data_IF_417328607707
#
_entry.id   IF_417328607707
#
_cell.length_a   1.000
_cell.length_b   1.000
_cell.length_c   1.000
_cell.angle_alpha   90.00
_cell.angle_beta   90.00
_cell.angle_gamma   90.00
#
_symmetry.space_group_name_H-M   'P 1'
#
loop_
_entity.id
_entity.type
_entity.pdbx_description
1 polymer ?
#
# COMPACT_ATOMS: atom_id res chain seq x y z
N UNK A 1 20.88 18.87 30.34
CA UNK A 1 21.51 19.11 28.68
C UNK A 1 19.92 18.11 28.40
N UNK A 2 19.43 18.28 27.44
CA UNK A 2 18.12 17.64 26.84
C UNK A 2 19.30 16.60 25.42
N UNK A 3 19.50 15.19 25.92
CA UNK A 3 19.91 14.46 24.42
C UNK A 3 18.49 14.55 24.01
N UNK A 4 18.70 14.91 22.41
CA UNK A 4 18.16 15.14 21.59
C UNK A 4 18.55 13.66 20.96
N UNK A 5 17.64 12.86 20.86
CA UNK A 5 17.42 11.40 20.08
C UNK A 5 18.06 11.79 18.53
N UNK A 6 18.29 10.79 18.35
CA UNK A 6 19.08 10.90 16.69
C UNK A 6 18.05 10.97 16.02
N UNK A 7 17.73 11.94 15.10
CA UNK A 7 16.58 12.00 13.69
C UNK A 7 16.57 11.11 12.88
N UNK A 8 17.71 10.23 13.13
CA UNK A 8 17.64 8.84 12.15
C UNK A 8 16.87 7.80 12.80
N UNK A 9 16.52 7.60 14.16
CA UNK A 9 15.69 7.17 15.12
C UNK A 9 13.81 7.24 14.93
N UNK A 10 14.23 9.23 15.00
CA UNK A 10 12.67 9.50 15.02
C UNK A 10 11.69 9.22 13.08
N UNK A 11 12.79 9.40 12.10
CA UNK A 11 12.08 9.09 11.21
C UNK A 11 11.87 7.77 10.89
N UNK A 12 12.72 6.75 11.37
CA UNK A 12 12.27 5.20 11.18
C UNK A 12 11.39 5.20 12.09
N UNK A 13 11.09 5.75 12.84
CA UNK A 13 9.61 5.11 13.72
C UNK A 13 8.58 5.94 12.85
N UNK A 14 8.71 7.03 12.69
CA UNK A 14 7.68 7.65 11.60
C UNK A 14 7.10 6.84 9.96
N UNK A 15 7.95 6.33 9.32
CA UNK A 15 7.97 5.55 8.51
C UNK A 15 7.26 3.97 8.81
N UNK A 16 7.71 3.40 9.35
CA UNK A 16 7.12 2.15 10.10
C UNK A 16 5.72 2.25 10.60
N UNK A 17 5.53 3.36 11.67
CA UNK A 17 4.27 3.60 12.04
C UNK A 17 3.15 3.77 10.78
N UNK A 18 3.77 4.33 9.68
CA UNK A 18 2.51 4.51 8.80
C UNK A 18 1.93 2.80 8.26
N UNK A 19 2.65 2.14 8.97
CA UNK A 19 2.52 0.43 8.50
C UNK A 19 1.85 -0.23 9.35
N UNK A 20 1.94 0.79 10.46
CA UNK A 20 1.45 -0.33 12.38
C UNK A 20 0.51 0.76 12.73
N UNK A 21 -0.65 1.50 12.85
CA UNK A 21 -1.12 1.98 13.73
C UNK A 21 -2.35 1.01 14.71
N UNK A 22 -2.51 1.07 15.70
CA UNK A 22 -3.86 0.20 16.24
C UNK A 22 -4.70 1.33 17.48
N UNK A 23 -5.47 0.57 17.36
CA UNK A 23 -6.61 1.45 18.10
C UNK A 23 -6.67 0.83 19.36
N UNK A 24 -6.66 1.54 20.23
CA UNK A 24 -7.03 1.16 22.08
C UNK A 24 -8.34 1.54 22.21
N UNK A 25 -9.54 0.65 22.11
CA UNK A 25 -10.71 0.83 22.93
C UNK A 25 -10.80 -0.22 24.00
N UNK A 26 -11.36 0.82 24.93
CA UNK A 26 -10.84 0.36 26.25
C UNK A 26 -12.17 -1.04 26.34
N UNK A 27 -11.35 -2.47 27.23
CA UNK A 27 -12.03 -3.10 27.65
C UNK A 27 -12.92 -4.28 26.93
N UNK A 28 -12.34 -4.86 26.06
CA UNK A 28 -12.46 -6.22 25.46
C UNK A 28 -11.26 -7.14 26.02
N UNK A 29 -11.51 -8.39 25.86
CA UNK A 29 -10.41 -9.35 26.10
C UNK A 29 -9.01 -8.65 25.33
N UNK A 30 -7.75 -8.49 25.89
CA UNK A 30 -6.26 -8.06 24.87
C UNK A 30 -6.87 -9.74 24.32
N UNK A 31 -6.85 -9.26 22.42
CA UNK A 31 -6.59 -10.38 21.77
C UNK A 31 -5.04 -10.97 21.42
N UNK A 32 -4.32 -12.03 21.37
CA UNK A 32 -3.01 -12.16 21.31
C UNK A 32 -2.41 -11.46 20.22
N UNK A 33 -1.64 -10.71 20.34
CA UNK A 33 -1.19 -9.92 19.15
C UNK A 33 -0.78 -10.36 17.76
N UNK A 34 -0.89 -9.81 16.39
CA UNK A 34 -0.69 -10.45 15.09
C UNK A 34 0.92 -10.43 14.46
N UNK A 35 1.36 -10.20 15.61
CA UNK A 35 3.19 -10.26 15.53
C UNK A 35 3.37 -10.31 16.69
N UNK A 36 4.67 -11.67 16.55
CA UNK A 36 5.65 -11.55 17.22
C UNK A 36 6.90 -11.80 17.06
N UNK A 37 8.01 -11.42 18.32
CA UNK A 37 9.69 -11.62 18.16
C UNK A 37 9.37 -12.81 18.89
N UNK A 38 10.35 -13.60 18.09
CA UNK A 38 10.80 -15.06 18.84
C UNK A 38 12.57 -15.25 18.58
N UNK A 39 13.24 -15.92 19.64
CA UNK A 39 14.28 -16.06 19.98
C UNK A 39 15.16 -17.68 20.04
N UNK A 40 15.97 -18.18 19.42
CA UNK A 40 16.09 -19.35 19.60
C UNK A 40 17.01 -19.58 20.71
N UNK A 41 17.82 -20.65 21.35
CA UNK A 41 18.95 -20.57 21.99
C UNK A 41 20.32 -20.36 20.98
N UNK A 42 20.24 -21.05 20.16
CA UNK A 42 21.25 -20.60 18.75
C UNK A 42 21.37 -18.79 18.28
N UNK A 43 20.39 -18.60 19.34
CA UNK A 43 20.67 -16.93 18.56
C UNK A 43 19.90 -16.50 17.29
N UNK A 44 18.72 -17.46 16.86
CA UNK A 44 18.42 -16.94 15.74
C UNK A 44 16.49 -16.08 15.98
N UNK A 45 16.89 -15.08 15.65
CA UNK A 45 15.81 -14.10 15.97
C UNK A 45 14.68 -13.83 14.74
N UNK A 46 13.38 -14.39 14.84
CA UNK A 46 12.68 -14.20 14.11
C UNK A 46 11.31 -13.53 14.38
N UNK A 47 11.07 -12.50 13.27
CA UNK A 47 9.69 -11.66 13.32
C UNK A 47 8.81 -12.67 12.46
N UNK A 48 7.77 -13.23 13.53
CA UNK A 48 6.70 -14.07 13.30
C UNK A 48 4.91 -13.10 12.81
N UNK A 49 4.62 -13.57 11.59
CA UNK A 49 2.68 -12.89 11.35
C UNK A 49 2.13 -13.88 11.28
N UNK A 50 0.69 -13.38 12.42
CA UNK A 50 -0.25 -14.28 12.77
C UNK A 50 -1.59 -14.37 11.22
N UNK A 51 -1.89 -15.87 10.99
CA UNK A 51 -3.17 -15.86 10.41
C UNK A 51 -3.94 -16.20 11.64
N UNK A 52 -5.37 -15.30 11.78
CA UNK A 52 -6.61 -15.70 13.02
C UNK A 52 -7.38 -16.40 11.83
N UNK A 53 -7.57 -17.16 12.05
CA UNK A 53 -9.01 -17.51 12.13
C UNK A 53 -10.08 -17.53 12.86
N UNK A 54 -11.56 -17.26 12.30
CA UNK A 54 -12.78 -17.00 12.94
C UNK A 54 -13.50 -17.89 11.96
N UNK A 55 -14.50 -18.29 12.99
CA UNK A 55 -16.13 -19.26 12.44
C UNK A 55 -17.15 -18.49 12.69
N UNK A 56 -18.10 -18.72 12.26
CA UNK A 56 -19.52 -18.60 12.64
C UNK A 56 -19.81 -18.76 14.40
N UNK A 57 -20.30 -18.18 14.63
CA UNK A 57 -20.58 -18.59 16.46
C UNK A 57 -22.06 -18.83 16.64
N UNK A 58 -22.69 -19.15 15.15
CA UNK A 58 -24.32 -20.00 15.26
C UNK A 58 -24.46 -20.12 13.89
N UNK A 59 -24.66 -21.50 13.12
CA UNK A 59 -25.42 -21.28 11.75
C UNK A 59 -24.21 -22.36 10.85
N UNK A 60 -24.29 -21.45 9.73
CA UNK A 60 -23.78 -21.60 8.59
C UNK A 60 -22.65 -20.93 7.89
N UNK A 61 -21.65 -20.84 7.55
CA UNK A 61 -20.53 -19.97 7.25
C UNK A 61 -19.83 -19.93 6.67
N UNK A 62 -18.90 -19.31 5.91
CA UNK A 62 -17.49 -19.13 5.61
C UNK A 62 -17.49 -18.90 6.52
N UNK A 63 -15.84 -19.36 6.83
CA UNK A 63 -14.79 -19.29 7.99
C UNK A 63 -14.23 -17.97 7.68
N UNK A 64 -13.82 -17.43 7.94
CA UNK A 64 -12.65 -15.67 8.01
C UNK A 64 -11.46 -16.08 8.22
N UNK A 65 -10.39 -15.70 7.35
CA UNK A 65 -8.91 -15.59 7.70
C UNK A 65 -8.23 -14.41 7.62
N UNK A 66 -7.97 -14.17 8.98
CA UNK A 66 -7.22 -12.47 9.05
C UNK A 66 -5.78 -12.91 9.24
N UNK A 67 -5.32 -12.56 7.72
CA UNK A 67 -3.99 -12.65 7.65
C UNK A 67 -3.46 -11.44 7.68
N UNK A 68 -2.22 -11.25 9.05
CA UNK A 68 -0.94 -10.16 9.07
C UNK A 68 -0.21 -10.49 7.36
N UNK A 69 -0.15 -9.01 6.70
CA UNK A 69 0.72 -8.81 6.49
C UNK A 69 1.80 -7.28 6.67
N UNK A 70 2.84 -7.69 6.33
CA UNK A 70 3.89 -6.51 6.05
C UNK A 70 4.77 -6.26 4.80
N UNK A 71 4.70 -4.82 4.56
CA UNK A 71 5.18 -4.54 3.16
C UNK A 71 6.61 -4.75 2.95
N UNK A 72 7.55 -5.36 3.81
CA UNK A 72 9.17 -6.13 3.92
C UNK A 72 8.86 -7.34 4.60
N UNK A 73 10.00 -8.02 3.97
CA UNK A 73 10.05 -9.23 4.56
C UNK A 73 11.28 -10.34 4.59
N UNK A 74 11.57 -11.18 4.43
CA UNK A 74 12.17 -12.32 3.62
C UNK A 74 11.53 -12.59 1.88
N UNK A 75 11.94 -12.62 1.21
CA UNK A 75 11.23 -13.34 -0.05
C UNK A 75 10.56 -14.80 0.36
N UNK A 76 10.68 -15.43 1.11
CA UNK A 76 10.41 -16.94 1.59
C UNK A 76 9.08 -16.24 2.32
N UNK A 77 8.76 -15.56 2.86
CA UNK A 77 7.22 -15.41 3.19
C UNK A 77 6.34 -14.48 2.43
N UNK A 78 7.24 -14.16 1.65
CA UNK A 78 5.91 -13.47 0.60
C UNK A 78 5.86 -14.72 -1.09
N UNK A 79 6.34 -15.38 -0.42
CA UNK A 79 6.26 -16.82 -1.98
C UNK A 79 5.58 -17.88 -0.81
N UNK A 80 5.32 -17.64 0.51
CA UNK A 80 4.51 -18.70 1.26
C UNK A 80 3.17 -18.19 1.59
N UNK A 81 3.31 -17.04 1.04
CA UNK A 81 1.86 -15.88 1.47
C UNK A 81 1.32 -16.19 -0.11
N UNK A 82 1.96 -16.35 -0.77
CA UNK A 82 1.26 -16.38 -2.00
C UNK A 82 0.56 -17.70 -2.40
N UNK A 83 1.52 -18.80 -1.80
CA UNK A 83 1.24 -20.25 -1.79
C UNK A 83 0.00 -20.25 -1.08
N UNK A 84 -0.17 -19.69 0.24
CA UNK A 84 -1.47 -19.87 1.07
C UNK A 84 -2.30 -18.98 0.59
N UNK A 85 -2.94 -17.87 -0.02
CA UNK A 85 -3.69 -16.76 -0.15
C UNK A 85 -4.25 -17.80 -2.13
N UNK A 86 -3.57 -18.48 -2.02
CA UNK A 86 -4.31 -19.26 -3.68
C UNK A 86 -5.15 -20.49 -3.27
N UNK A 87 -5.03 -21.11 -2.33
CA UNK A 87 -6.16 -21.66 -1.35
C UNK A 87 -7.73 -21.10 -1.16
N UNK A 88 -7.67 -19.77 -0.82
CA UNK A 88 -8.63 -19.63 -0.70
C UNK A 88 -9.93 -19.29 -1.80
N UNK A 89 -10.72 -19.21 -1.46
CA UNK A 89 -11.99 -18.99 -2.61
C UNK A 89 -12.31 -17.52 -2.86
N UNK A 90 -11.98 -17.05 -1.79
CA UNK A 90 -11.95 -15.13 -2.33
C UNK A 90 -10.83 -14.57 -1.03
N UNK A 91 -9.93 -13.89 -1.57
CA UNK A 91 -9.17 -12.77 -0.88
C UNK A 91 -9.39 -11.57 -0.92
N UNK A 92 -9.61 -10.98 0.11
CA UNK A 92 -9.60 -9.29 0.58
C UNK A 92 -8.40 -8.65 0.57
N UNK A 93 -7.78 -8.08 -0.18
CA UNK A 93 -6.24 -7.54 0.35
C UNK A 93 -6.11 -5.85 0.43
N UNK A 94 -4.96 -5.47 0.68
CA UNK A 94 -4.52 -4.43 1.03
C UNK A 94 -3.84 -3.74 0.19
N UNK A 95 -4.58 -2.62 -0.16
CA UNK A 95 -3.63 -1.71 -1.35
C UNK A 95 -4.25 -0.46 -1.43
N UNK A 96 -3.93 0.89 -1.51
CA UNK A 96 -4.42 1.90 -1.72
C UNK A 96 -4.80 2.05 -3.24
N UNK A 97 -5.77 2.61 -3.57
CA UNK A 97 -6.28 2.04 -4.98
C UNK A 97 -5.77 3.59 -5.93
N UNK A 98 -5.13 3.16 -6.94
CA UNK A 98 -5.09 4.66 -7.36
C UNK A 98 -6.63 5.20 -8.01
N UNK A 99 -6.91 6.37 -7.79
CA UNK A 99 -7.79 7.22 -8.35
C UNK A 99 -8.55 6.29 -9.68
N UNK A 100 -9.91 5.87 -10.32
CA UNK A 100 -10.25 5.69 -11.50
C UNK A 100 -10.31 3.78 -11.52
N UNK A 101 -9.85 4.17 -11.07
CA UNK A 101 -9.57 2.28 -11.42
C UNK A 101 -10.80 1.31 -10.47
N UNK A 102 -11.48 1.56 -9.99
CA UNK A 102 -13.03 0.75 -9.68
C UNK A 102 -13.57 0.81 -10.49
N UNK A 103 -14.70 -0.29 -10.90
CA UNK A 103 -15.28 -0.70 -12.11
C UNK A 103 -17.20 0.49 -11.82
N UNK A 104 -16.84 1.43 -12.63
CA UNK A 104 -17.82 2.53 -12.70
C UNK A 104 -19.10 1.90 -12.33
N UNK A 105 -20.23 2.16 -11.56
CA UNK A 105 -21.43 1.20 -11.29
C UNK A 105 -22.14 2.29 -12.39
N UNK A 106 -23.10 1.53 -12.84
CA UNK A 106 -23.41 2.02 -13.92
C UNK A 106 -25.31 2.69 -13.23
N UNK A 107 -25.13 2.47 -12.07
CA UNK A 107 -27.04 3.64 -11.80
C UNK A 107 -25.83 4.51 -11.11
N UNK A 108 -24.90 5.21 -11.10
CA UNK A 108 -24.49 6.87 -10.95
C UNK A 108 -24.98 7.84 -11.95
N UNK A 109 -25.16 8.77 -11.51
CA UNK A 109 -25.38 9.65 -11.96
C UNK A 109 -24.63 10.54 -13.53
N UNK A 110 -24.74 11.11 -14.39
CA UNK A 110 -23.49 11.61 -15.27
C UNK A 110 -22.56 12.04 -14.72
N UNK A 111 -23.16 13.33 -13.78
CA UNK A 111 -21.93 14.02 -13.13
C UNK A 111 -20.73 12.84 -12.35
N UNK A 112 -21.26 11.91 -11.57
CA UNK A 112 -20.62 11.07 -10.84
C UNK A 112 -19.81 10.13 -11.71
N UNK A 113 -20.53 9.59 -12.68
CA UNK A 113 -19.69 8.80 -14.12
C UNK A 113 -18.65 10.12 -14.70
N UNK A 114 -18.68 11.26 -14.95
CA UNK A 114 -17.94 12.10 -15.44
C UNK A 114 -16.58 12.43 -14.32
N UNK A 115 -16.87 12.23 -13.62
CA UNK A 115 -15.81 12.73 -12.31
C UNK A 115 -14.86 11.19 -12.55
N UNK A 116 -15.66 9.93 -12.14
CA UNK A 116 -14.98 8.70 -12.12
C UNK A 116 -14.41 8.50 -13.90
N UNK A 117 -14.78 9.56 -14.83
CA UNK A 117 -14.15 9.01 -16.61
C UNK A 117 -13.02 10.38 -16.25
N UNK A 118 -13.01 11.20 -15.64
CA UNK A 118 -11.64 12.04 -15.65
C UNK A 118 -10.44 11.24 -14.56
N UNK A 119 -10.83 10.60 -13.62
CA UNK A 119 -9.83 9.59 -12.76
C UNK A 119 -9.25 9.08 -13.38
N UNK A 120 -9.89 8.07 -14.58
CA UNK A 120 -9.27 6.86 -15.48
C UNK A 120 -8.09 7.58 -16.73
N UNK A 121 -8.88 9.28 -17.15
CA UNK A 121 -7.63 9.48 -17.86
C UNK A 121 -6.56 10.26 -17.08
N UNK A 122 -6.39 10.57 -15.86
CA UNK A 122 -5.44 11.07 -15.35
C UNK A 122 -4.75 9.80 -14.74
N UNK A 123 -5.62 8.69 -14.88
CA UNK A 123 -4.43 7.79 -14.61
C UNK A 123 -3.53 6.77 -15.60
N UNK A 124 -4.34 6.91 -17.04
CA UNK A 124 -3.82 7.00 -18.51
C UNK A 124 -2.85 7.59 -18.66
N UNK A 125 -2.68 9.12 -17.80
CA UNK A 125 -1.60 9.88 -18.31
C UNK A 125 -0.35 9.63 -17.40
N UNK A 126 -0.81 9.04 -15.99
CA UNK A 126 0.62 8.83 -15.16
C UNK A 126 1.36 7.42 -15.43
N UNK A 127 0.37 6.60 -16.30
CA UNK A 127 0.94 5.42 -16.44
C UNK A 127 1.64 5.39 -18.09
N UNK A 128 1.25 6.50 -18.57
CA UNK A 128 1.57 6.62 -19.57
C UNK A 128 3.19 7.22 -19.82
N UNK A 129 3.18 8.47 -18.77
CA UNK A 129 4.63 8.91 -18.51
C UNK A 129 5.40 8.04 -17.65
N UNK A 130 4.94 7.02 -17.02
CA UNK A 130 6.52 6.02 -16.42
C UNK A 130 6.92 5.25 -17.52
N UNK A 131 5.63 4.79 -18.38
CA UNK A 131 6.11 3.83 -20.29
C UNK A 131 7.23 4.63 -20.88
N UNK A 132 6.96 6.19 -20.71
CA UNK A 132 7.75 6.92 -21.60
C UNK A 132 9.58 6.49 -20.80
N UNK A 133 9.39 6.65 -19.32
CA UNK A 133 10.70 6.85 -18.75
C UNK A 133 11.33 5.59 -18.96
N UNK A 134 10.30 4.22 -19.10
CA UNK A 134 11.12 3.13 -19.23
C UNK A 134 11.48 3.02 -20.82
N UNK A 135 10.66 3.05 -21.83
CA UNK A 135 10.91 2.79 -23.30
C UNK A 135 11.55 3.95 -23.85
N UNK A 136 11.86 5.34 -23.34
CA UNK A 136 12.18 6.55 -23.61
C UNK A 136 11.39 6.53 -25.77
N UNK A 137 9.96 6.46 -25.18
CA UNK A 137 9.29 6.15 -26.56
C UNK A 137 7.87 6.92 -25.67
N UNK A 138 6.86 7.56 -26.12
CA UNK A 138 5.32 7.39 -26.36
C UNK A 138 4.80 6.31 -26.52
N UNK A 139 3.58 5.68 -25.33
CA UNK A 139 2.76 4.37 -26.30
C UNK A 139 2.18 5.20 -27.15
N UNK A 140 1.77 4.26 -27.99
CA UNK A 140 1.07 4.21 -29.32
C UNK A 140 -0.74 4.54 -29.22
N UNK A 141 -1.04 4.26 -27.85
CA UNK A 141 -2.56 4.29 -26.96
C UNK A 141 -2.49 3.26 -26.40
N UNK A 142 -4.23 2.63 -25.88
CA UNK A 142 -4.07 2.14 -24.88
C UNK A 142 -3.52 0.43 -25.10
N UNK A 143 -3.71 0.19 -26.22
CA UNK A 143 -3.31 -1.49 -26.55
C UNK A 143 -1.76 -1.56 -26.20
N UNK A 144 -1.11 -0.53 -26.48
CA UNK A 144 0.60 -0.38 -26.69
C UNK A 144 1.10 -0.24 -25.39
N UNK A 145 0.02 0.41 -24.51
CA UNK A 145 0.30 0.12 -22.75
C UNK A 145 -0.04 -1.18 -22.61
N UNK A 146 -1.00 -1.62 -22.89
CA UNK A 146 -1.56 -3.25 -22.58
C UNK A 146 -0.29 -4.29 -22.82
N UNK A 147 0.05 -3.92 -24.15
CA UNK A 147 1.05 -4.73 -24.62
C UNK A 147 2.57 -5.10 -24.10
N UNK A 148 2.81 -3.95 -23.71
CA UNK A 148 3.93 -3.18 -23.15
C UNK A 148 4.76 -2.92 -22.51
N UNK A 149 3.86 -3.21 -20.87
CA UNK A 149 3.94 -2.99 -19.84
C UNK A 149 3.71 -4.52 -19.03
N UNK A 150 4.38 -4.07 -17.68
CA UNK A 150 4.32 -5.15 -16.66
C UNK A 150 3.09 -5.81 -16.37
N UNK A 151 3.08 -7.10 -15.92
CA UNK A 151 1.44 -7.79 -16.21
C UNK A 151 0.52 -6.75 -15.29
N UNK A 152 0.95 -6.52 -14.16
CA UNK A 152 0.37 -5.61 -13.48
C UNK A 152 -0.39 -4.32 -14.02
N UNK A 153 0.11 -3.81 -14.88
CA UNK A 153 -0.05 -2.31 -15.10
C UNK A 153 -0.82 -2.49 -16.21
N UNK A 154 -0.47 -3.49 -17.38
CA UNK A 154 -1.50 -4.14 -18.52
C UNK A 154 -3.00 -4.46 -17.92
N UNK A 155 -2.90 -5.18 -16.52
CA UNK A 155 -4.56 -5.55 -16.11
C UNK A 155 -5.04 -4.59 -15.60
N UNK A 156 -4.66 -3.42 -14.74
CA UNK A 156 -4.69 -1.85 -14.75
C UNK A 156 -4.75 -0.93 -15.84
N UNK A 157 -4.58 -0.87 -16.84
CA UNK A 157 -5.37 -0.24 -17.70
C UNK A 157 -5.94 -1.16 -18.76
N UNK A 158 -6.16 -2.29 -18.50
CA UNK A 158 -7.44 -3.00 -19.34
C UNK A 158 -8.59 -2.83 -18.62
N UNK A 159 -8.58 -2.69 -17.02
CA UNK A 159 -9.57 -2.12 -16.44
C UNK A 159 -10.30 -1.10 -16.67
N UNK A 160 -9.18 0.43 -16.81
CA UNK A 160 -9.68 1.19 -17.18
C UNK A 160 -9.40 1.55 -18.54
N UNK A 161 -10.10 1.20 -19.83
CA UNK A 161 -9.47 1.19 -21.17
C UNK A 161 -11.09 2.00 -21.26
N UNK A 162 -12.38 2.26 -21.10
CA UNK A 162 -13.22 2.32 -21.30
C UNK A 162 -13.76 3.77 -20.00
N UNK A 163 -14.69 4.95 -20.62
CA UNK A 163 -15.13 5.90 -19.75
C UNK A 163 -16.81 5.13 -18.81
N UNK A 164 -16.98 6.21 -18.28
CA UNK A 164 -18.49 5.93 -17.13
C UNK A 164 -19.35 5.93 -17.82
N UNK A 165 -19.63 5.70 -19.12
CA UNK A 165 -20.77 5.27 -20.27
C UNK A 165 -20.39 4.08 -20.78
N UNK A 166 -18.71 2.99 -20.57
CA UNK A 166 -19.01 2.04 -20.86
C UNK A 166 -18.77 2.49 -22.73
N UNK A 167 -17.60 3.89 -23.02
CA UNK A 167 -17.02 3.75 -24.28
C UNK A 167 -15.55 3.64 -24.04
N UNK A 168 -15.18 2.82 -25.36
CA UNK A 168 -13.74 3.00 -25.51
C UNK A 168 -13.21 4.66 -25.26
N UNK A 169 -12.24 4.78 -24.48
CA UNK A 169 -11.51 5.87 -24.43
C UNK A 169 -10.89 6.27 -25.52
N UNK A 170 -10.63 7.62 -26.22
CA UNK A 170 -9.87 7.93 -27.59
C UNK A 170 -8.16 8.42 -26.98
N UNK A 171 -7.29 8.01 -27.59
CA UNK A 171 -6.13 7.91 -27.96
C UNK A 171 -6.05 9.05 -29.10
N UNK A 172 -5.51 10.19 -28.92
CA UNK A 172 -4.61 11.06 -30.14
C UNK A 172 -3.62 11.57 -29.82
N UNK A 173 -2.65 11.90 -30.87
CA UNK A 173 -1.56 12.78 -30.55
C UNK A 173 -1.33 14.21 -31.54
N UNK A 174 -0.70 15.43 -30.65
CA UNK A 174 -0.73 16.64 -31.11
C UNK A 174 0.76 16.87 -31.35
N UNK A 175 1.23 16.95 -32.50
CA UNK A 175 2.49 17.36 -32.11
C UNK A 175 2.85 18.80 -32.85
N UNK A 176 3.95 19.20 -31.87
CA UNK A 176 3.92 20.78 -31.32
C UNK A 176 5.35 21.43 -31.17
N UNK A 177 5.62 22.59 -31.13
CA UNK A 177 6.87 22.73 -30.84
C UNK A 177 7.10 23.65 -29.76
N UNK A 178 7.92 23.62 -28.56
CA UNK A 178 8.56 24.57 -27.87
C UNK A 178 9.80 25.26 -28.04
N UNK A 179 9.46 26.51 -27.89
CA UNK A 179 10.86 27.34 -28.23
C UNK A 179 11.26 27.68 -26.92
N UNK A 180 12.85 27.30 -26.76
CA UNK A 180 13.41 27.57 -25.41
C UNK A 180 14.95 28.29 -26.08
N UNK A 181 15.18 29.26 -25.45
CA UNK A 181 16.48 29.69 -25.88
C UNK A 181 16.63 29.96 -27.45
N UNK A 182 15.55 30.40 -28.10
CA UNK A 182 15.47 30.50 -29.31
C UNK A 182 15.58 29.34 -30.31
N UNK A 183 15.60 28.33 -29.38
CA UNK A 183 15.57 26.97 -30.55
C UNK A 183 14.38 26.53 -29.95
N UNK A 184 14.01 25.72 -31.67
CA UNK A 184 12.23 25.31 -31.60
C UNK A 184 12.70 23.59 -31.18
N UNK A 185 12.29 23.12 -30.50
CA UNK A 185 12.24 21.47 -30.25
C UNK A 185 10.78 20.99 -30.29
N UNK A 186 11.01 20.01 -31.62
CA UNK A 186 9.96 19.52 -31.46
C UNK A 186 9.34 18.18 -30.18
N UNK A 187 8.03 18.82 -30.00
CA UNK A 187 7.37 17.86 -28.85
C UNK A 187 5.84 17.50 -29.67
N UNK A 188 5.77 16.54 -28.34
CA UNK A 188 4.40 15.48 -28.78
C UNK A 188 3.63 15.50 -27.26
N UNK A 189 2.07 15.49 -27.64
CA UNK A 189 1.38 15.13 -26.57
C UNK A 189 0.52 14.32 -27.09
N UNK A 190 0.22 13.65 -25.32
CA UNK A 190 -0.73 12.30 -25.84
C UNK A 190 -2.30 12.66 -25.09
N UNK A 191 -3.22 12.66 -25.58
CA UNK A 191 -4.07 13.23 -25.12
C UNK A 191 -5.46 11.77 -25.82
N UNK A 192 -6.11 11.88 -24.06
CA UNK A 192 -7.08 10.21 -23.59
C UNK A 192 -8.45 11.67 -24.13
N UNK A 193 -9.18 11.01 -24.17
CA UNK A 193 -10.33 11.75 -24.69
C UNK A 193 -11.93 10.56 -24.20
N UNK A 194 -13.00 10.86 -23.43
CA UNK A 194 -13.74 10.61 -23.45
C UNK A 194 -14.99 11.34 -24.18
N UNK A 195 -16.19 10.87 -24.49
CA UNK A 195 -16.80 11.77 -26.04
C UNK A 195 -18.08 11.62 -24.89
N UNK A 196 -18.22 11.29 -23.58
CA UNK A 196 -19.25 12.24 -22.98
C UNK A 196 -20.76 10.82 -22.57
N UNK A 197 -21.76 11.76 -22.06
CA UNK A 197 -23.05 10.74 -21.96
C UNK A 197 -23.38 10.90 -23.38
N UNK A 198 -23.31 11.47 -24.16
CA UNK A 198 -24.32 10.99 -25.62
C UNK A 198 -23.44 10.70 -26.66
N UNK A 199 -22.22 10.23 -25.74
CA UNK A 199 -21.54 9.43 -27.11
C UNK A 199 -21.14 10.06 -28.58
N UNK A 200 -21.31 11.93 -28.89
CA UNK A 200 -20.55 12.61 -29.65
C UNK A 200 -19.99 13.73 -29.09
N UNK A 201 -19.56 13.68 -30.14
CA UNK A 201 -17.63 14.79 -30.28
C UNK A 201 -18.65 16.11 -30.32
N UNK A 202 -17.74 17.04 -29.09
CA UNK A 202 -18.27 18.18 -29.07
C UNK A 202 -19.63 18.32 -27.46
N UNK A 203 -20.47 18.80 -27.58
CA UNK A 203 -21.57 18.75 -26.53
C UNK A 203 -21.45 19.77 -25.24
N UNK A 204 -22.43 19.43 -24.11
CA UNK A 204 -22.31 20.73 -23.16
C UNK A 204 -22.66 19.88 -21.56
N UNK A 205 -22.32 20.27 -20.57
CA UNK A 205 -22.32 19.29 -19.39
C UNK A 205 -21.71 18.25 -19.23
N UNK A 206 -22.12 17.18 -19.23
CA UNK A 206 -22.08 15.60 -19.13
C UNK A 206 -21.47 15.33 -20.36
N UNK A 207 -23.20 15.73 -21.42
CA UNK A 207 -22.65 15.33 -23.01
C UNK A 207 -20.97 16.39 -23.68
N UNK A 208 -20.15 17.31 -22.91
CA UNK A 208 -19.02 17.67 -23.56
C UNK A 208 -18.14 16.28 -23.13
N UNK A 209 -17.25 16.46 -24.54
CA UNK A 209 -16.13 15.61 -24.35
C UNK A 209 -14.89 16.01 -22.94
N UNK A 210 -14.21 15.21 -22.16
CA UNK A 210 -13.52 15.01 -21.20
C UNK A 210 -12.51 14.59 -21.99
N UNK A 211 -11.16 15.53 -22.00
CA UNK A 211 -9.93 15.34 -22.79
C UNK A 211 -9.12 15.85 -21.50
N UNK A 212 -7.88 14.99 -21.70
CA UNK A 212 -6.67 15.09 -20.63
C UNK A 212 -5.59 14.40 -21.56
N UNK A 213 -4.40 15.57 -21.60
CA UNK A 213 -3.38 16.06 -22.32
C UNK A 213 -2.21 15.75 -21.35
N UNK A 214 -1.39 14.71 -21.46
CA UNK A 214 -0.15 15.21 -21.22
C UNK A 214 1.10 16.57 -20.58
N UNK A 215 2.05 16.22 -20.12
CA UNK A 215 2.93 17.33 -20.54
C UNK A 215 3.37 17.52 -22.15
N UNK A 216 3.89 17.94 -22.46
CA UNK A 216 4.85 17.67 -23.31
C UNK A 216 5.65 17.08 -23.43
N UNK A 217 6.39 16.12 -24.28
CA UNK A 217 7.28 15.27 -24.33
C UNK A 217 8.16 15.77 -25.58
N UNK A 218 9.22 15.71 -25.16
CA UNK A 218 10.32 16.05 -26.26
C UNK A 218 11.41 14.41 -26.50
N UNK A 219 11.38 14.23 -27.96
CA UNK A 219 12.14 12.90 -28.10
C UNK A 219 13.37 12.48 -27.83
N UNK A 220 14.18 13.40 -27.62
CA UNK A 220 15.56 13.88 -26.40
C UNK A 220 15.76 13.44 -25.16
N UNK A 221 14.54 14.19 -24.55
CA UNK A 221 13.86 13.85 -23.01
C UNK A 221 13.83 12.75 -22.31
N UNK A 222 14.94 12.08 -21.94
CA UNK A 222 14.84 11.20 -20.72
C UNK A 222 14.16 11.51 -19.11
N UNK A 223 13.10 11.61 -19.18
CA UNK A 223 12.28 11.85 -18.19
C UNK A 223 13.35 10.63 -17.34
N UNK A 224 13.63 11.26 -15.95
CA UNK A 224 14.55 10.79 -14.77
C UNK A 224 13.24 9.37 -14.07
N UNK A 225 13.69 8.34 -14.32
CA UNK A 225 12.59 7.18 -13.66
C UNK A 225 12.05 8.16 -12.33
N UNK A 226 10.78 7.96 -11.94
CA UNK A 226 10.56 8.65 -10.62
C UNK A 226 12.02 7.97 -9.19
N UNK A 227 12.15 8.47 -8.27
CA UNK A 227 12.65 7.96 -7.45
C UNK A 227 12.39 6.92 -6.87
N UNK A 228 13.16 5.99 -6.54
CA UNK A 228 12.97 4.31 -5.94
C UNK A 228 12.22 4.86 -4.44
N UNK A 229 11.14 4.32 -4.70
CA UNK A 229 10.70 5.10 -3.17
C UNK A 229 11.17 4.64 -1.78
N UNK A 230 10.81 5.18 -0.92
CA UNK A 230 11.30 4.84 0.47
C UNK A 230 11.50 3.31 1.17
N UNK A 231 10.12 2.88 0.80
CA UNK A 231 9.88 1.22 0.99
C UNK A 231 11.20 0.49 0.30
N UNK A 232 11.64 0.70 -0.91
CA UNK A 232 12.26 -0.27 -1.64
C UNK A 232 13.29 0.15 -1.33
N UNK A 233 14.20 1.56 -0.91
CA UNK A 233 15.23 1.56 -0.61
C UNK A 233 15.62 0.90 1.13
N UNK A 234 14.46 1.14 1.92
CA UNK A 234 14.23 0.48 3.13
C UNK A 234 14.78 -1.05 3.08
N UNK A 235 14.02 -2.14 1.94
CA UNK A 235 14.25 -3.08 1.98
C UNK A 235 15.40 -3.70 1.30
N UNK A 236 16.19 -3.26 0.64
CA UNK A 236 17.12 -3.17 0.17
C UNK A 236 18.55 -2.78 1.02
N UNK A 237 18.58 -2.05 2.34
CA UNK A 237 19.35 -1.74 3.02
C UNK A 237 19.07 -2.55 3.93
N UNK A 238 17.93 -3.92 4.09
CA UNK A 238 17.67 -4.47 5.38
C UNK A 238 17.79 -6.30 4.46
N UNK A 239 18.07 -5.86 3.24
CA UNK A 239 18.29 -7.28 2.42
C UNK A 239 17.04 -7.94 2.46
N UNK A 240 15.99 -7.28 2.42
CA UNK A 240 14.99 -8.08 2.19
C UNK A 240 13.94 -7.37 1.29
N UNK A 241 12.93 -8.66 0.75
CA UNK A 241 12.59 -7.93 -0.52
C UNK A 241 10.85 -6.79 -0.02
N UNK A 242 10.49 -6.66 -1.08
CA UNK A 242 9.36 -5.22 -0.87
C UNK A 242 7.83 -6.33 -1.47
N UNK A 243 6.50 -6.07 -1.01
CA UNK A 243 5.51 -7.00 -1.20
C UNK A 243 5.18 -7.24 -2.36
N UNK A 244 5.33 -5.47 -3.22
CA UNK A 244 4.60 -5.37 -4.40
C UNK A 244 5.82 -6.44 -5.66
N UNK A 245 6.63 -6.36 -5.48
CA UNK A 245 7.74 -7.34 -6.19
C UNK A 245 7.86 -8.47 -6.36
N UNK A 246 7.24 -9.39 -5.12
CA UNK A 246 7.66 -10.45 -4.83
C UNK A 246 6.05 -11.13 -4.95
N UNK A 247 4.97 -10.63 -5.03
CA UNK A 247 4.01 -11.04 -5.12
C UNK A 247 2.81 -10.98 -6.35
N UNK A 248 2.01 -11.82 -7.07
CA UNK A 248 1.20 -11.51 -8.03
C UNK A 248 -0.29 -11.19 -7.13
N UNK A 249 -0.70 -10.27 -7.63
CA UNK A 249 -2.37 -9.37 -7.20
C UNK A 249 -2.87 -9.38 -8.12
N UNK A 250 -3.01 -10.44 -9.60
CA UNK A 250 -3.42 -10.28 -10.74
C UNK A 250 -4.49 -11.63 -10.30
N UNK A 251 -4.61 -12.15 -9.08
CA UNK A 251 -5.75 -13.38 -9.38
C UNK A 251 -6.48 -12.85 -9.16
N UNK A 252 -8.12 -13.63 -10.62
CA UNK A 252 -9.26 -12.76 -10.29
C UNK A 252 -10.40 -13.30 -9.12
N UNK A 253 -9.29 -14.04 -7.96
CA UNK A 253 -10.21 -14.47 -6.74
C UNK A 253 -10.09 -13.16 -5.61
N UNK A 254 -8.83 -12.59 -5.96
CA UNK A 254 -8.49 -11.44 -5.43
C UNK A 254 -9.17 -10.46 -5.85
N UNK A 255 -9.23 -9.53 -4.75
CA UNK A 255 -9.99 -8.23 -4.29
C UNK A 255 -9.39 -6.95 -3.72
N UNK A 256 -9.32 -5.90 -4.36
CA UNK A 256 -8.92 -5.08 -3.85
C UNK A 256 -9.99 -4.45 -2.77
N UNK A 257 -9.95 -4.87 -1.75
CA UNK A 257 -11.09 -4.04 -0.84
C UNK A 257 -10.22 -2.84 0.13
N UNK A 258 -9.78 -1.87 -0.22
CA UNK A 258 -9.31 -0.78 0.08
C UNK A 258 -9.78 0.59 -0.71
N UNK A 259 -9.62 1.99 -0.12
CA UNK A 259 -10.04 2.65 -0.22
C UNK A 259 -9.13 3.11 -1.59
N UNK A 260 -9.49 4.10 -2.28
CA UNK A 260 -8.83 5.01 -3.30
C UNK A 260 -7.93 6.27 -2.35
N UNK A 261 -6.81 6.79 -3.89
CA UNK A 261 -6.52 7.70 -3.27
C UNK A 261 -7.50 9.20 -2.67
N UNK A 262 -8.37 8.96 -3.75
CA UNK A 262 -9.22 10.43 -3.52
C UNK A 262 -9.72 10.56 -1.97
N UNK A 263 -10.28 9.44 -1.95
CA UNK A 263 -11.12 8.91 -0.66
C UNK A 263 -10.06 9.10 0.67
N UNK A 264 -9.13 9.02 0.25
CA UNK A 264 -8.03 8.93 1.54
C UNK A 264 -7.70 10.11 1.48
N UNK A 265 -7.43 10.83 0.82
CA UNK A 265 -6.95 12.40 0.67
C UNK A 265 -8.14 13.59 1.36
N UNK A 266 -9.82 13.09 0.89
CA UNK A 266 -10.93 13.89 1.57
C UNK A 266 -10.72 13.45 3.09
N UNK A 267 -10.44 12.03 3.40
CA UNK A 267 -10.87 12.01 4.75
C UNK A 267 -9.24 12.69 5.36
N UNK A 268 -8.18 12.72 4.73
CA UNK A 268 -7.25 13.69 5.71
C UNK A 268 -7.32 14.64 5.30
N UNK A 269 -8.19 15.93 4.62
CA UNK A 269 -8.56 16.73 4.27
C UNK A 269 -9.07 17.67 5.76
N UNK A 270 -10.55 16.58 5.53
CA UNK A 270 -11.00 16.79 6.93
C UNK A 270 -10.86 16.78 8.31
N UNK A 271 -9.25 16.05 8.40
CA UNK A 271 -8.77 16.20 10.07
C UNK A 271 -8.22 17.47 10.10
N UNK A 272 -7.53 18.31 9.20
CA UNK A 272 -6.71 19.43 9.46
C UNK A 272 -5.74 19.85 9.30
N UNK A 273 -4.66 20.70 9.42
CA UNK A 273 -3.45 21.32 9.28
C UNK A 273 -2.39 19.99 9.11
N UNK A 274 -2.51 18.73 8.62
CA UNK A 274 -1.79 18.19 9.48
C UNK A 274 -1.20 17.32 7.25
N UNK A 275 -1.78 17.58 6.53
CA UNK A 275 -2.29 17.25 4.96
C UNK A 275 -0.90 17.33 4.41
N UNK A 276 -0.22 18.22 4.26
CA UNK A 276 0.81 18.34 3.05
C UNK A 276 2.35 17.08 3.96
N UNK A 277 2.48 17.21 5.37
CA UNK A 277 3.37 16.60 5.64
C UNK A 277 3.45 14.76 5.93
N UNK A 278 2.18 14.25 6.02
CA UNK A 278 1.98 12.90 5.60
C UNK A 278 1.63 12.36 4.20
N UNK A 279 1.69 13.46 3.45
CA UNK A 279 1.58 13.11 1.86
C UNK A 279 3.28 13.08 0.96
N UNK A 280 3.75 14.40 1.65
CA UNK A 280 5.13 14.70 1.75
C UNK A 280 6.08 13.64 2.08
N UNK A 281 5.85 12.78 3.14
CA UNK A 281 6.72 11.53 3.90
C UNK A 281 5.89 10.40 3.01
N UNK A 282 5.03 10.14 2.14
CA UNK A 282 4.75 8.99 1.29
C UNK A 282 5.10 9.25 -0.32
N UNK A 283 5.44 10.28 -0.71
CA UNK A 283 5.85 10.93 -1.37
C UNK A 283 7.70 10.68 -1.68
N UNK A 284 7.94 10.63 -0.21
CA UNK A 284 9.54 10.56 -0.16
C UNK A 284 10.37 11.84 -1.20
N UNK A 285 9.53 12.70 -1.39
CA UNK A 285 10.43 14.22 -1.80
C UNK A 285 10.99 14.78 -0.87
N UNK A 286 10.95 15.10 0.41
CA UNK A 286 10.65 15.62 1.89
C UNK A 286 12.52 15.75 1.53
N UNK A 287 13.05 16.67 2.16
CA UNK A 287 14.52 16.73 2.48
C UNK A 287 15.42 15.50 3.28
N UNK A 288 14.01 15.03 3.94
CA UNK A 288 14.03 14.04 5.31
C UNK A 288 14.69 13.06 4.54
N UNK A 289 13.33 12.52 3.51
CA UNK A 289 12.85 11.33 2.86
C UNK A 289 14.85 11.44 2.07
N UNK A 290 14.95 12.52 1.41
CA UNK A 290 16.76 12.31 0.81
C UNK A 290 17.48 11.63 1.73
N UNK A 291 17.29 12.36 2.91
CA UNK A 291 18.60 12.41 3.90
C UNK A 291 18.31 10.44 4.63
N UNK A 292 17.44 10.15 4.79
CA UNK A 292 16.96 8.50 4.86
C UNK A 292 17.37 7.99 3.95
N UNK A 293 17.56 8.25 2.58
CA UNK A 293 17.77 7.31 1.23
C UNK A 293 19.42 7.76 1.65
N UNK A 294 20.24 8.09 1.76
CA UNK A 294 21.74 8.27 1.75
C UNK A 294 21.90 7.06 2.80
N UNK A 295 21.41 7.27 4.10
CA UNK A 295 21.76 6.58 5.40
C UNK A 295 21.08 4.99 4.93
N UNK A 296 20.25 4.82 4.25
CA UNK A 296 20.08 3.68 3.87
C UNK A 296 21.01 2.68 3.00
N UNK A 297 21.37 3.61 2.24
CA UNK A 297 22.61 2.86 1.07
C UNK A 297 24.12 2.84 1.95
N UNK A 298 24.54 3.56 2.81
CA UNK A 298 25.27 3.31 3.59
C UNK A 298 25.11 2.05 4.59
N UNK A 299 24.03 1.58 5.16
CA UNK A 299 23.45 0.34 5.52
C UNK A 299 24.01 -0.62 4.90
N UNK A 300 22.89 -0.77 3.45
CA UNK A 300 23.50 -1.36 2.50
C UNK A 300 24.84 -2.16 2.18
N UNK A 301 25.41 -1.17 2.31
CA UNK A 301 26.59 -1.86 2.30
C UNK A 301 27.44 -2.44 2.85
N UNK A 302 26.78 -2.50 4.53
CA UNK A 302 27.51 -3.24 5.10
C UNK A 302 26.70 -4.58 6.09
N UNK A 303 26.79 -5.96 5.41
CA UNK A 303 25.95 -7.18 5.97
C UNK A 303 25.53 -6.71 7.98
N UNK A 304 26.68 -6.66 8.23
CA UNK A 304 26.81 -6.37 9.72
C UNK A 304 25.67 -5.62 10.20
N UNK A 305 25.78 -3.83 9.52
CA UNK A 305 24.79 -2.83 9.69
C UNK A 305 23.36 -3.27 9.65
N UNK A 306 23.33 -4.33 8.63
CA UNK A 306 22.19 -4.30 7.65
C UNK A 306 21.18 -5.68 8.92
N UNK A 307 22.23 -6.33 9.03
CA UNK A 307 21.54 -7.45 10.19
C UNK A 307 21.28 -6.75 11.50
N UNK A 308 21.96 -6.01 11.97
CA UNK A 308 21.54 -4.93 13.32
C UNK A 308 20.54 -4.02 13.31
N UNK A 309 20.16 -3.79 12.04
CA UNK A 309 19.11 -2.71 11.28
C UNK A 309 17.82 -3.79 10.87
N UNK A 310 17.59 -4.82 10.66
CA UNK A 310 17.05 -5.53 10.37
C UNK A 310 16.22 -6.11 11.85
N UNK A 311 17.29 -6.55 12.68
CA UNK A 311 16.78 -7.04 14.32
C UNK A 311 15.93 -5.51 15.13
N UNK A 312 16.92 -4.31 14.86
CA UNK A 312 15.76 -3.21 15.68
C UNK A 312 14.70 -3.16 14.99
N UNK A 313 14.48 -3.07 13.70
CA UNK A 313 13.33 -2.83 13.18
C UNK A 313 12.00 -4.18 13.90
N UNK A 314 12.73 -5.65 13.12
CA UNK A 314 11.90 -7.03 13.95
C UNK A 314 11.31 -6.55 15.31
N UNK A 315 12.19 -5.97 16.21
CA UNK A 315 12.25 -5.68 17.85
C UNK A 315 11.29 -4.35 17.91
N UNK A 316 10.92 -3.51 17.18
CA UNK A 316 10.27 -2.13 16.89
C UNK A 316 8.92 -3.14 16.65
N UNK A 317 8.65 -3.56 15.42
CA UNK A 317 7.34 -4.10 15.20
C UNK A 317 6.67 -4.55 16.25
N UNK A 318 7.04 -5.46 16.69
CA UNK A 318 6.51 -6.46 17.97
C UNK A 318 6.26 -5.17 18.95
N UNK A 319 6.93 -4.24 19.21
CA UNK A 319 6.70 -3.44 20.33
C UNK A 319 5.87 -2.68 19.84
N UNK A 320 5.76 -2.30 18.73
CA UNK A 320 4.92 -1.49 18.65
C UNK A 320 3.13 -1.49 18.59
N UNK A 321 2.53 -3.15 18.52
CA UNK A 321 1.54 -3.56 18.84
C UNK A 321 1.23 -3.47 19.95
N UNK A 322 2.42 -3.85 20.77
CA UNK A 322 1.77 -3.87 22.48
C UNK A 322 1.80 -2.20 23.06
N UNK A 323 1.98 -1.40 22.63
CA UNK A 323 2.30 -0.27 23.43
C UNK A 323 1.29 0.78 23.33
N UNK A 324 0.67 2.02 24.18
CA UNK A 324 -0.26 2.54 24.24
C UNK A 324 0.47 3.61 23.40
N UNK A 325 1.38 3.63 22.17
CA UNK A 325 2.25 4.73 21.68
C UNK A 325 1.17 5.54 20.73
N UNK A 326 0.68 4.87 20.02
CA UNK A 326 -0.46 5.25 19.16
C UNK A 326 -1.54 6.12 19.33
N UNK A 327 -1.96 6.02 20.87
CA UNK A 327 -3.17 6.96 21.08
C UNK A 327 -3.03 8.37 21.11
N UNK A 328 -1.63 8.72 20.71
CA UNK A 328 -1.38 10.40 20.38
C UNK A 328 -1.12 10.95 18.98
N UNK A 329 -2.18 9.65 17.69
CA UNK A 329 -1.91 9.76 16.74
C UNK A 329 -3.17 9.56 16.32
N UNK A 330 -4.28 9.90 17.58
CA UNK A 330 -5.35 9.39 17.69
C UNK A 330 -6.65 9.80 16.11
N UNK A 331 -6.69 11.19 15.55
CA UNK A 331 -6.98 11.48 14.43
C UNK A 331 -6.44 10.81 13.15
N UNK A 332 -5.23 10.65 13.20
CA UNK A 332 -4.21 10.03 11.50
C UNK A 332 -4.62 8.32 12.09
N UNK A 333 -5.15 7.84 12.91
CA UNK A 333 -5.28 6.72 13.39
C UNK A 333 -6.69 6.51 12.91
N UNK A 334 -7.59 7.38 13.29
CA UNK A 334 -8.90 7.35 12.79
C UNK A 334 -8.84 6.80 10.96
N UNK A 335 -8.22 7.61 10.14
CA UNK A 335 -8.36 7.33 9.01
C UNK A 335 -7.93 6.51 8.49
N UNK A 336 -6.59 6.32 8.50
CA UNK A 336 -5.82 5.36 8.35
C UNK A 336 -6.11 3.79 8.71
N UNK A 337 -6.72 4.01 9.93
CA UNK A 337 -7.08 2.37 10.22
C UNK A 337 -8.22 2.08 9.84
N UNK A 338 -9.61 3.09 10.65
CA UNK A 338 -11.18 2.94 10.70
C UNK A 338 -11.66 2.94 9.73
N UNK A 339 -11.13 4.07 8.95
CA UNK A 339 -12.07 4.17 7.62
C UNK A 339 -11.58 3.29 6.73
N UNK A 340 -10.26 2.60 6.43
CA UNK A 340 -10.42 1.49 5.85
C UNK A 340 -10.31 0.42 5.99
N UNK A 341 -10.53 0.07 7.51
CA UNK A 341 -10.97 -1.44 8.00
C UNK A 341 -12.71 -1.20 7.61
N UNK A 342 -13.25 0.33 7.55
CA UNK A 342 -14.58 0.28 7.24
C UNK A 342 -14.80 -0.12 5.84
N UNK A 343 -13.96 0.00 5.12
CA UNK A 343 -14.03 -0.12 3.34
C UNK A 343 -13.66 -1.72 3.44
N UNK A 344 -13.00 -2.74 3.81
CA UNK A 344 -12.98 -4.10 3.98
C UNK A 344 -14.26 -5.11 4.73
N UNK A 345 -14.53 -4.25 5.62
CA UNK A 345 -15.82 -4.58 5.80
C UNK A 345 -17.24 -4.62 5.05
N UNK A 346 -17.13 -3.43 4.53
CA UNK A 346 -17.88 -3.55 3.16
C UNK A 346 -18.00 -4.62 2.08
N UNK A 347 -17.14 -4.75 1.98
CA UNK A 347 -16.37 -5.00 0.81
C UNK A 347 -16.67 -7.17 1.08
N UNK A 348 -16.40 -7.42 2.57
CA UNK A 348 -16.67 -8.83 3.26
C UNK A 348 -18.42 -9.04 3.29
N UNK A 349 -19.34 -7.72 3.82
CA UNK A 349 -20.33 -7.95 3.62
C UNK A 349 -20.89 -8.48 2.13
N UNK A 350 -20.67 -7.99 1.25
CA UNK A 350 -20.66 -8.16 -0.39
C UNK A 350 -20.35 -9.28 -0.59
N UNK A 351 -19.24 -9.89 -0.39
CA UNK A 351 -18.53 -11.11 -0.42
C UNK A 351 -20.23 -12.32 0.44
N UNK A 352 -20.29 -12.10 1.30
CA UNK A 352 -21.21 -12.78 2.46
C UNK A 352 -22.83 -13.26 2.29
N UNK A 353 -22.97 -11.46 1.17
CA UNK A 353 -24.51 -11.62 0.76
C UNK A 353 -24.65 -12.77 -0.56
N UNK A 354 -23.47 -12.89 -0.78
CA UNK A 354 -23.65 -13.59 -2.38
C UNK A 354 -24.57 -14.79 -1.96
N UNK A 355 -24.94 -15.64 -2.90
CA UNK A 355 -25.29 -16.77 -2.67
C UNK A 355 -24.32 -18.40 -3.66
N UNK A 356 -23.09 -17.72 -3.24
CA UNK A 356 -22.29 -19.10 -3.56
C UNK A 356 -21.87 -19.97 -2.54
N UNK A 357 -21.30 -20.61 -2.43
CA UNK A 357 -20.79 -22.07 -1.53
C UNK A 357 -19.19 -21.70 -1.34
N UNK A 358 -19.09 -20.66 -0.47
CA UNK A 358 -17.50 -19.90 0.04
C UNK A 358 -17.83 -20.66 0.80
N UNK A 359 -16.41 -21.23 1.41
CA UNK A 359 -15.84 -22.08 2.31
C UNK A 359 -14.81 -21.31 3.22
N UNK A 360 -13.69 -20.33 2.55
CA UNK A 360 -13.10 -19.23 3.42
C UNK A 360 -13.07 -18.32 2.38
N UNK A 361 -12.39 -17.34 3.09
CA UNK A 361 -12.38 -15.86 2.77
C UNK A 361 -11.34 -15.57 3.45
N UNK A 362 -10.20 -15.10 3.33
CA UNK A 362 -9.03 -14.37 3.76
C UNK A 362 -9.28 -12.51 3.51
N UNK A 363 -8.91 -12.35 4.78
CA UNK A 363 -8.74 -10.63 4.85
C UNK A 363 -7.15 -10.33 4.88
N UNK A 364 -6.19 -10.39 3.56
CA UNK A 364 -5.09 -10.17 4.13
C UNK A 364 -4.37 -8.46 4.05
N UNK A 365 -4.46 -7.96 4.76
CA UNK A 365 -4.02 -6.75 5.23
C UNK A 365 -2.98 -6.49 6.19
N UNK A 366 -2.36 -5.53 6.16
CA UNK A 366 -1.49 -4.92 7.49
C UNK A 366 -1.71 -5.26 8.91
N UNK A 367 -0.56 -5.88 9.79
CA UNK A 367 -1.02 -6.46 10.90
C UNK A 367 -1.50 -5.06 11.81
N UNK A 368 -1.41 -4.03 11.59
CA UNK A 368 -2.34 -2.82 12.48
C UNK A 368 -3.73 -2.32 12.35
N UNK A 369 -3.79 -3.18 11.13
CA UNK A 369 -5.90 -3.16 11.26
C UNK A 369 -6.62 -4.10 11.53
N UNK A 370 -5.56 -5.66 11.90
CA UNK A 370 -6.26 -6.86 12.44
C UNK A 370 -6.81 -6.80 13.48
N UNK A 371 -6.39 -6.38 14.89
CA UNK A 371 -7.37 -6.52 15.67
C UNK A 371 -8.43 -5.15 15.92
N UNK A 372 -8.77 -4.55 15.21
CA UNK A 372 -10.02 -3.63 14.60
C UNK A 372 -11.44 -4.44 13.64
N UNK A 373 -10.62 -4.99 12.66
CA UNK A 373 -10.58 -6.23 11.81
C UNK A 373 -11.57 -7.40 12.68
N UNK A 374 -10.63 -8.02 12.99
CA UNK A 374 -11.13 -9.35 14.63
C UNK A 374 -12.22 -8.60 15.49
N UNK A 375 -12.56 -6.93 15.93
CA UNK A 375 -13.39 -6.57 16.76
C UNK A 375 -14.75 -6.67 16.11
N UNK A 376 -14.55 -5.84 15.28
CA UNK A 376 -15.94 -5.78 13.92
C UNK A 376 -16.64 -7.13 13.48
N UNK A 377 -15.61 -8.42 13.37
CA UNK A 377 -15.96 -9.47 12.96
C UNK A 377 -16.73 -10.34 13.71
N UNK A 378 -16.47 -10.55 14.99
CA UNK A 378 -16.46 -10.86 16.11
C UNK A 378 -18.19 -10.37 16.88
N UNK A 379 -18.22 -8.92 17.06
CA UNK A 379 -18.99 -8.29 17.56
C UNK A 379 -20.45 -7.87 16.76
N UNK A 380 -20.13 -7.74 15.23
CA UNK A 380 -21.27 -6.81 14.41
C UNK A 380 -21.31 -7.85 13.47
N UNK A 381 -20.48 -9.51 12.74
CA UNK A 381 -21.25 -10.16 12.07
C UNK A 381 -21.33 -11.40 12.62
N UNK A 382 -21.12 -11.81 14.40
CA UNK A 382 -21.43 -12.99 15.16
C UNK A 382 -20.57 -14.32 14.49
N UNK A 383 -19.13 -13.61 14.52
CA UNK A 383 -17.89 -14.89 14.79
C UNK A 383 -17.37 -14.82 16.04
N UNK A 384 -16.62 -16.04 16.05
CA UNK A 384 -15.90 -16.39 17.19
C UNK A 384 -14.64 -17.02 16.67
N UNK A 385 -13.52 -16.89 17.55
CA UNK A 385 -12.31 -17.13 17.29
C UNK A 385 -12.12 -19.21 17.40
N UNK A 386 -11.55 -19.27 15.75
CA UNK A 386 -11.00 -20.40 16.13
C UNK A 386 -9.61 -20.90 16.18
N UNK A 387 -8.78 -20.88 15.45
CA UNK A 387 -7.15 -20.81 15.70
C UNK A 387 -6.08 -19.59 15.20
N UNK A 388 -4.99 -20.18 15.20
CA UNK A 388 -3.48 -19.30 14.96
C UNK A 388 -3.05 -20.27 14.28
N UNK A 389 -2.42 -19.37 13.39
CA UNK A 389 -1.02 -20.04 12.30
C UNK A 389 -0.35 -18.95 12.42
N UNK A 390 1.23 -19.19 12.84
CA UNK A 390 1.92 -18.37 12.55
C UNK A 390 3.20 -18.90 11.78
N UNK A 391 3.29 -17.19 10.82
CA UNK A 391 4.53 -17.93 9.66
C UNK A 391 6.04 -16.86 9.82
N UNK A 392 7.13 -17.22 9.46
CA UNK A 392 8.17 -16.37 9.83
C UNK A 392 8.38 -15.37 8.63
N UNK A 393 8.02 -14.35 9.39
CA UNK A 393 8.45 -12.67 7.90
C UNK A 393 9.48 -12.50 7.61
N UNK A 394 10.16 -12.53 9.05
CA UNK A 394 11.97 -12.09 8.99
C UNK A 394 12.89 -13.16 9.99
N UNK A 395 14.16 -13.60 9.58
CA UNK A 395 15.05 -14.05 10.42
C UNK A 395 16.30 -12.86 10.32
N UNK A 396 17.14 -12.93 11.66
CA UNK A 396 18.23 -12.81 11.44
C UNK A 396 19.35 -13.36 12.31
N UNK A 397 20.04 -13.82 12.52
CA UNK A 397 21.51 -14.21 13.48
C UNK A 397 22.25 -13.21 14.17
N UNK A 398 21.74 -13.37 15.73
CA UNK A 398 22.55 -12.45 16.54
C UNK A 398 23.90 -12.58 16.03
N UNK A 399 24.36 -13.58 15.83
CA UNK A 399 26.16 -13.66 15.39
C UNK A 399 26.50 -12.87 13.94
N UNK A 400 25.64 -12.25 13.07
CA UNK A 400 25.82 -11.46 12.05
C UNK A 400 25.34 -10.12 12.07
N UNK A 401 24.69 -9.59 13.63
CA UNK A 401 24.95 -8.60 14.51
C UNK A 401 26.35 -7.66 14.63
N UNK A 402 27.38 -8.88 14.45
CA UNK A 402 28.72 -8.44 15.16
C UNK A 402 28.49 -7.98 16.88
N UNK A 403 27.49 -8.26 17.10
CA UNK A 403 27.05 -7.88 18.86
C UNK A 403 27.28 -8.67 19.66
N UNK A 404 27.68 -8.53 21.02
CA UNK A 404 28.00 -9.76 21.80
C UNK A 404 25.91 -10.05 22.64
N UNK A 405 25.97 -10.91 22.66
CA UNK A 405 24.70 -11.44 23.42
C UNK A 405 24.30 -9.89 24.66
N UNK A 406 24.93 -9.69 25.50
CA UNK A 406 24.97 -8.62 26.08
C UNK A 406 24.61 -7.21 25.71
N UNK A 407 25.11 -6.51 24.42
CA UNK A 407 24.89 -5.60 23.45
C UNK A 407 23.89 -5.18 23.11
N UNK A 408 23.43 -7.00 22.36
CA UNK A 408 22.08 -6.93 21.91
C UNK A 408 20.54 -6.83 23.14
N UNK A 409 21.41 -7.33 23.92
CA UNK A 409 19.80 -7.17 25.02
C UNK A 409 20.11 -5.60 25.67
N UNK A 410 21.06 -4.82 25.76
CA UNK A 410 21.12 -3.55 26.04
C UNK A 410 20.44 -2.78 24.86
N UNK A 411 20.65 -2.89 23.66
CA UNK A 411 20.08 -2.30 22.52
C UNK A 411 18.65 -2.53 22.47
N UNK A 412 18.05 -3.65 22.75
CA UNK A 412 16.22 -4.02 22.63
C UNK A 412 16.08 -3.39 23.73
N UNK A 413 16.62 -2.78 25.60
CA UNK A 413 16.32 -2.36 26.58
C UNK A 413 16.18 -0.77 26.56
N UNK A 414 17.13 -0.34 25.53
CA UNK A 414 17.17 1.33 25.50
C UNK A 414 16.29 1.41 24.08
N UNK A 415 16.03 0.64 23.24
CA UNK A 415 14.85 0.61 22.11
C UNK A 415 12.99 0.67 23.04
N UNK A 416 13.08 -0.43 23.81
CA UNK A 416 12.00 -0.33 24.92
C UNK A 416 11.95 1.02 26.02
N UNK A 417 12.78 1.48 26.60
CA UNK A 417 13.25 2.38 27.07
C UNK A 417 13.04 3.41 26.52
N UNK A 418 13.18 3.97 25.15
CA UNK A 418 13.19 4.75 24.30
C UNK A 418 11.64 4.94 23.62
N UNK A 419 11.24 4.12 23.67
CA UNK A 419 9.69 4.12 23.18
C UNK A 419 8.39 4.38 24.16
N UNK A 420 8.71 3.54 25.36
CA UNK A 420 8.51 3.94 27.02
C UNK A 420 8.34 5.05 27.39
N UNK A 421 9.32 6.43 27.12
CA UNK A 421 9.99 7.64 27.29
C UNK A 421 9.26 8.40 26.62
N UNK A 422 9.37 8.31 25.27
CA UNK A 422 9.10 9.12 24.58
C UNK A 422 6.93 9.67 24.73
N UNK A 423 6.57 8.36 25.20
CA UNK A 423 5.29 8.72 25.42
C UNK A 423 4.92 8.45 26.74
#
# INVERSE_FOLDING_TARGET
MIHRACPVLQLTIALLTLSVLHSNHAAASVSDPYTRVSETESGLVTLEMCERTLKPSAGEGPRIHLISAIHIADKQFYEAMQDRLELYDTVLFEGVKPAGLDAIDPELDDESKAEATRDRLELLLDISDQFHALNARLPEGIDDLMENSEPRIAAIVGSIRSDGWDQPIITSFVDTSISKNGEDKATQYITFTSTGADRQRDGTGVDADISLSSEPYSPNDRRKAAPEGIQTQLANALRVSFQLDEMDMTNPKWINADMDINELQEQLANMGEGDGMILDLIEGNSFQAKLMGFALKFVARSPTMSSMMKLVMMDMLALMESSEMLSQFEEIESVILHGRNNTVIDYLNKELAKDTQVEDIAIFYGAAHMPGLEETIIKDLGYEFESDTWTQAMAVSTEETGLSAGQIKMMRNMIKNALEQQF
#
